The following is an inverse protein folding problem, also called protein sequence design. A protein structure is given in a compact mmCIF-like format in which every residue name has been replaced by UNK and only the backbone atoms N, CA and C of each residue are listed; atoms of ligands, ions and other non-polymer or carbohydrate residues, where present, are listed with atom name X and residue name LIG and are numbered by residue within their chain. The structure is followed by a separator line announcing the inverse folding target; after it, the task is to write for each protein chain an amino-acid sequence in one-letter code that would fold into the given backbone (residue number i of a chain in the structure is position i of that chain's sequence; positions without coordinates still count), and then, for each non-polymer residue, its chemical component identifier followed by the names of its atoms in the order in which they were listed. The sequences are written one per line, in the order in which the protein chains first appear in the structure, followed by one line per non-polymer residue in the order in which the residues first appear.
data_IF_770862337836
#
_entry.id   IF_770862337836
#
_cell.length_a   1.000
_cell.length_b   1.000
_cell.length_c   1.000
_cell.angle_alpha   90.00
_cell.angle_beta   90.00
_cell.angle_gamma   90.00
#
_symmetry.space_group_name_H-M   'P 1'
#
loop_
_entity.id
_entity.type
_entity.pdbx_description
1 polymer ?
#
# COMPACT_ATOMS: atom_id res chain seq x y z
N UNK A 1 -8.28 20.42 -0.18
CA UNK A 1 -9.40 19.22 0.45
C UNK A 1 -9.47 19.33 1.95
N UNK A 2 -10.80 18.86 2.34
CA UNK A 2 -10.24 18.83 3.68
C UNK A 2 -11.37 17.49 4.98
N UNK A 3 -12.35 17.24 3.78
CA UNK A 3 -12.97 15.82 3.94
C UNK A 3 -12.88 15.11 3.34
N UNK A 4 -12.50 13.70 4.09
CA UNK A 4 -11.60 12.52 3.47
C UNK A 4 -12.37 11.25 3.55
N UNK A 5 -13.03 10.90 2.79
CA UNK A 5 -13.64 9.66 3.60
C UNK A 5 -12.94 8.41 3.22
N UNK A 6 -12.91 7.11 3.77
CA UNK A 6 -12.49 6.17 3.66
C UNK A 6 -13.16 4.45 3.61
N UNK A 7 -12.98 4.30 2.51
CA UNK A 7 -13.73 2.89 1.88
C UNK A 7 -13.43 1.69 2.29
N UNK A 8 -13.31 1.08 3.76
CA UNK A 8 -12.54 -0.24 4.44
C UNK A 8 -11.70 0.34 5.43
N UNK A 9 -11.87 -0.28 6.45
CA UNK A 9 -11.05 0.30 7.36
C UNK A 9 -9.82 -1.25 7.93
N UNK A 10 -9.53 -1.71 6.72
CA UNK A 10 -8.58 -2.52 6.41
C UNK A 10 -7.39 -2.90 7.11
N UNK A 11 -6.17 -3.07 7.05
CA UNK A 11 -4.61 -3.03 7.07
C UNK A 11 -4.02 -1.73 7.09
N UNK A 12 -4.59 -1.86 5.89
CA UNK A 12 -3.52 -0.06 4.45
C UNK A 12 -5.04 0.99 4.96
N UNK A 13 -6.53 0.38 5.10
CA UNK A 13 -7.26 1.69 4.84
C UNK A 13 -7.22 2.29 6.52
N UNK A 14 -6.53 1.43 7.29
CA UNK A 14 -6.57 2.10 8.78
C UNK A 14 -5.29 2.82 8.86
N UNK A 15 -4.24 2.70 8.04
CA UNK A 15 -3.16 3.38 7.91
C UNK A 15 -3.70 4.52 7.66
N UNK A 16 -3.98 4.62 6.25
CA UNK A 16 -4.56 5.73 5.24
C UNK A 16 -5.16 6.68 6.17
N UNK A 17 -6.33 6.27 6.97
CA UNK A 17 -7.60 6.82 7.79
C UNK A 17 -6.41 7.44 8.98
N UNK A 18 -5.52 7.26 9.48
CA UNK A 18 -4.74 7.22 10.96
C UNK A 18 -4.08 8.34 9.98
N UNK A 19 -2.85 8.15 8.76
CA UNK A 19 -2.46 9.63 8.05
C UNK A 19 -2.99 10.69 7.68
N UNK A 20 -3.90 10.55 7.37
CA UNK A 20 -4.50 11.70 6.97
C UNK A 20 -5.41 12.70 8.13
N UNK A 21 -5.71 12.01 9.34
CA UNK A 21 -6.43 12.42 10.54
C UNK A 21 -5.26 12.70 11.29
N UNK A 22 -4.13 12.34 10.99
CA UNK A 22 -2.63 12.78 12.25
C UNK A 22 -2.04 14.02 11.13
N UNK A 23 -2.45 14.37 9.80
CA UNK A 23 -2.39 15.86 8.95
C UNK A 23 -3.49 16.86 9.18
N UNK A 24 -4.47 16.19 10.56
CA UNK A 24 -5.56 17.73 10.43
C UNK A 24 -6.78 17.59 9.60
N UNK A 25 -7.23 16.58 8.56
CA UNK A 25 -8.10 16.26 7.93
C UNK A 25 -9.36 15.16 8.69
N UNK A 26 -10.53 16.19 8.45
CA UNK A 26 -11.51 14.93 8.72
C UNK A 26 -11.70 13.87 7.94
N UNK A 27 -11.59 12.57 8.77
CA UNK A 27 -11.69 11.72 8.13
C UNK A 27 -12.92 10.98 8.63
N UNK A 28 -13.74 10.05 8.04
CA UNK A 28 -14.99 9.38 7.92
C UNK A 28 -14.47 7.64 7.06
N UNK A 29 -14.70 7.00 8.09
CA UNK A 29 -14.18 5.71 7.71
C UNK A 29 -15.44 4.68 7.99
N UNK A 30 -16.31 4.39 6.34
CA UNK A 30 -17.13 3.69 5.96
C UNK A 30 -16.50 2.26 6.65
N UNK A 31 -17.40 1.29 6.97
CA UNK A 31 -17.29 -0.30 7.10
C UNK A 31 -18.83 -0.74 7.13
N UNK A 32 -18.91 -2.04 6.36
CA UNK A 32 -19.82 -3.00 6.22
C UNK A 32 -20.59 -3.80 6.61
N UNK A 33 -20.03 -3.31 8.56
CA UNK A 33 -20.27 -4.13 9.37
C UNK A 33 -19.76 -3.44 10.82
N UNK A 34 -20.82 -3.46 12.01
CA UNK A 34 -20.63 -3.15 13.24
C UNK A 34 -19.26 -4.11 13.90
N UNK A 35 -18.77 -5.11 13.52
CA UNK A 35 -17.55 -6.13 13.99
C UNK A 35 -16.58 -5.70 13.08
N UNK A 36 -16.61 -4.83 11.76
CA UNK A 36 -15.58 -4.31 11.16
C UNK A 36 -15.08 -2.65 11.26
N UNK A 37 -16.21 -1.81 12.00
CA UNK A 37 -16.09 -1.05 12.84
C UNK A 37 -15.31 -1.01 14.07
N UNK A 38 -15.62 -2.16 14.95
CA UNK A 38 -14.71 -2.21 15.92
C UNK A 38 -13.28 -2.95 15.78
N UNK A 39 -13.34 -3.78 15.19
CA UNK A 39 -11.72 -4.38 14.41
C UNK A 39 -10.99 -3.08 13.86
N UNK A 40 -11.70 -2.13 13.28
CA UNK A 40 -11.26 -1.24 12.82
C UNK A 40 -10.61 -0.09 13.99
N UNK A 41 -11.36 0.25 15.26
CA UNK A 41 -11.47 0.54 15.55
C UNK A 41 -9.35 0.09 16.83
N UNK A 42 -10.05 -0.85 16.89
CA UNK A 42 -8.49 -1.42 17.27
C UNK A 42 -7.23 -1.44 16.52
N UNK A 43 -7.32 -1.61 15.07
CA UNK A 43 -6.32 -0.84 14.17
C UNK A 43 -5.63 0.53 14.50
N UNK A 44 -6.65 1.34 14.86
CA UNK A 44 -6.69 2.89 14.63
C UNK A 44 -5.60 3.12 16.24
N UNK A 45 -6.43 2.59 17.62
CA UNK A 45 -5.65 2.34 18.69
C UNK A 45 -3.75 2.02 18.48
N UNK A 46 -4.17 1.17 18.02
CA UNK A 46 -2.80 0.09 17.71
C UNK A 46 -1.44 1.09 16.96
N UNK A 47 -1.94 1.83 15.61
CA UNK A 47 -1.62 3.11 15.35
C UNK A 47 -1.20 4.12 16.13
N UNK A 48 -2.32 4.55 16.78
CA UNK A 48 -1.85 5.73 17.88
C UNK A 48 -0.62 5.32 18.87
N UNK A 49 -0.57 4.21 19.27
CA UNK A 49 1.03 3.38 19.85
C UNK A 49 2.21 3.56 18.76
N UNK A 50 2.12 3.25 17.68
CA UNK A 50 2.75 3.08 16.87
C UNK A 50 3.58 3.83 16.60
N UNK A 51 2.38 5.56 16.24
CA UNK A 51 3.10 6.67 15.77
C UNK A 51 4.02 7.34 17.09
N UNK A 52 3.11 7.48 18.62
CA UNK A 52 4.16 7.48 19.54
C UNK A 52 5.18 7.21 19.64
N UNK A 53 5.31 5.84 19.81
CA UNK A 53 6.50 5.02 19.66
C UNK A 53 8.19 5.63 19.12
N UNK A 54 7.29 5.64 17.64
CA UNK A 54 7.79 6.10 16.62
C UNK A 54 8.45 7.55 16.74
N UNK A 55 7.62 8.09 17.18
CA UNK A 55 8.31 9.59 17.68
C UNK A 55 9.09 9.21 18.73
N UNK A 56 8.97 8.62 19.81
CA UNK A 56 10.05 8.77 20.97
C UNK A 56 11.15 8.07 20.38
N UNK A 57 11.37 7.22 19.30
CA UNK A 57 12.42 6.57 18.75
C UNK A 57 13.18 7.71 17.55
N UNK A 58 12.29 8.60 16.92
CA UNK A 58 13.11 9.80 16.38
C UNK A 58 13.89 10.31 17.55
N UNK A 59 13.49 10.48 18.47
CA UNK A 59 14.00 11.63 19.65
C UNK A 59 15.48 10.92 19.52
N UNK A 60 15.11 9.38 19.77
CA UNK A 60 16.28 9.02 20.60
C UNK A 60 17.46 8.51 19.46
N UNK A 61 17.27 8.66 18.41
CA UNK A 61 17.71 8.64 17.18
C UNK A 61 17.50 8.64 15.96
N UNK A 62 18.68 9.94 16.18
CA UNK A 62 18.46 11.23 14.63
C UNK A 62 19.12 10.41 13.22
N UNK A 63 18.94 9.11 12.97
CA UNK A 63 19.47 8.81 11.62
C UNK A 63 18.31 8.52 10.52
N UNK A 64 18.66 9.06 9.44
CA UNK A 64 18.00 9.10 8.38
C UNK A 64 17.44 8.00 8.34
N UNK A 65 17.78 6.15 8.58
CA UNK A 65 17.35 4.79 8.23
C UNK A 65 16.71 4.91 9.08
N UNK A 66 16.55 5.58 10.59
CA UNK A 66 15.62 5.14 11.17
C UNK A 66 14.18 5.90 11.56
N UNK A 67 14.29 7.21 10.41
CA UNK A 67 13.81 8.47 10.25
C UNK A 67 12.45 7.91 9.75
N UNK A 68 10.77 8.55 10.80
CA UNK A 68 9.46 8.24 10.19
C UNK A 68 9.05 9.66 9.04
N UNK A 69 9.62 9.33 7.83
CA UNK A 69 9.03 10.99 7.08
C UNK A 69 7.82 10.95 6.76
N UNK A 70 6.95 10.50 7.31
CA UNK A 70 5.10 10.37 7.38
C UNK A 70 5.14 11.04 7.93
N UNK A 71 5.45 10.44 9.25
CA UNK A 71 5.40 11.93 10.44
C UNK A 71 6.01 13.17 10.75
N UNK A 72 7.05 13.45 10.24
CA UNK A 72 7.78 14.40 10.24
C UNK A 72 8.93 14.70 9.25
N UNK A 73 8.97 15.60 8.33
CA UNK A 73 10.37 16.02 8.12
C UNK A 73 11.53 16.12 8.75
N UNK A 74 12.98 15.63 8.65
CA UNK A 74 14.01 15.57 9.81
C UNK A 74 14.39 16.91 10.18
N UNK A 75 14.07 18.16 9.48
CA UNK A 75 14.74 19.50 9.96
C UNK A 75 13.92 20.26 10.45
N UNK A 76 12.51 19.93 10.38
CA UNK A 76 11.73 19.81 10.91
C UNK A 76 10.86 19.96 12.15
N UNK A 77 10.77 18.63 12.51
CA UNK A 77 10.98 17.91 13.56
C UNK A 77 10.52 18.32 15.13
N UNK A 78 9.43 18.17 15.57
CA UNK A 78 9.00 18.69 17.24
C UNK A 78 8.07 17.45 17.40
N UNK A 79 8.61 16.79 18.47
CA UNK A 79 7.98 16.05 19.19
C UNK A 79 6.44 16.79 20.05
N UNK A 80 6.63 17.63 20.40
CA UNK A 80 5.42 18.09 21.40
C UNK A 80 4.14 18.57 20.46
N UNK A 81 4.46 18.74 19.14
CA UNK A 81 3.65 19.06 18.15
C UNK A 81 3.27 18.01 17.62
N UNK A 82 3.96 16.78 17.02
CA UNK A 82 3.77 15.34 16.40
C UNK A 82 2.56 14.53 17.42
N UNK A 83 3.23 14.65 18.80
CA UNK A 83 2.06 13.46 20.42
C UNK A 83 0.80 14.28 19.82
N UNK A 84 0.92 15.27 19.89
CA UNK A 84 0.19 16.50 19.97
C UNK A 84 -1.36 16.04 18.36
N UNK A 85 -0.40 16.10 17.66
CA UNK A 85 -1.35 15.63 16.19
C UNK A 85 -1.89 13.92 16.37
N UNK A 86 -0.99 13.10 17.07
CA UNK A 86 -1.40 11.71 17.38
C UNK A 86 -3.27 11.71 18.15
N UNK A 87 -2.93 12.95 19.27
CA UNK A 87 -4.23 13.04 19.96
C UNK A 87 -5.52 13.86 19.02
N UNK A 88 -5.16 14.31 18.49
CA UNK A 88 -5.87 15.18 17.33
C UNK A 88 -6.80 14.25 16.55
N UNK A 89 -5.55 13.41 15.66
CA UNK A 89 -6.44 12.42 14.64
C UNK A 89 -6.98 11.59 15.05
N UNK A 90 -7.51 10.83 16.70
CA UNK A 90 -8.37 10.08 16.98
C UNK A 90 -9.92 11.39 17.04
N UNK A 91 -9.64 12.23 17.26
CA UNK A 91 -10.61 13.04 17.40
C UNK A 91 -11.23 13.45 16.07
N UNK A 92 -10.22 13.57 15.28
CA UNK A 92 -10.71 13.26 13.78
C UNK A 92 -11.37 12.57 12.90
N UNK A 93 -11.01 11.27 13.41
CA UNK A 93 -11.29 9.66 13.12
C UNK A 93 -13.16 9.59 13.16
N UNK A 94 -14.17 9.43 12.20
CA UNK A 94 -15.53 9.44 12.37
C UNK A 94 -15.93 7.87 12.20
N UNK A 95 -16.83 6.71 12.31
CA UNK A 95 -16.68 5.75 11.98
C UNK A 95 -18.24 5.43 11.39
N UNK A 96 -18.82 5.14 10.64
CA UNK A 96 -20.25 5.11 9.75
C UNK A 96 -20.54 3.62 9.21
N UNK A 97 -21.76 3.06 9.26
CA UNK A 97 -22.50 1.61 8.56
C UNK A 97 -22.88 2.76 7.15
N UNK A 98 -23.36 3.72 7.23
CA UNK A 98 -23.95 4.78 6.40
C UNK A 98 -22.95 5.08 5.10
N UNK A 99 -23.15 4.68 3.79
CA UNK A 99 -22.65 5.41 2.79
C UNK A 99 -22.62 6.58 2.57
N UNK A 100 -24.02 6.53 2.67
CA UNK A 100 -24.55 8.15 2.38
C UNK A 100 -23.85 9.52 3.15
N UNK A 101 -23.79 8.87 4.52
CA UNK A 101 -23.31 9.71 5.68
C UNK A 101 -21.85 9.57 4.88
N UNK A 102 -21.51 8.74 4.80
CA UNK A 102 -19.76 8.15 4.59
C UNK A 102 -19.22 9.71 3.51
N UNK A 103 -19.90 9.55 2.99
CA UNK A 103 -19.37 10.58 1.27
C UNK A 103 -20.41 11.61 1.50
N UNK A 104 -21.29 12.07 2.62
CA UNK A 104 -21.60 13.28 2.50
C UNK A 104 -20.69 14.43 2.84
N UNK A 105 -20.46 15.55 2.24
CA UNK A 105 -19.88 16.50 2.04
C UNK A 105 -18.53 16.34 1.94
N UNK A 106 -17.95 14.72 1.42
CA UNK A 106 -16.53 14.26 1.08
C UNK A 106 -15.94 15.01 -0.19
N UNK A 107 -14.74 15.69 0.06
CA UNK A 107 -13.87 16.45 -1.43
C UNK A 107 -13.27 15.25 -1.68
N UNK A 108 -12.81 13.91 -0.82
CA UNK A 108 -12.36 13.23 -1.43
C UNK A 108 -12.69 11.54 -0.64
N UNK A 109 -12.83 10.64 -1.49
CA UNK A 109 -13.41 8.93 -1.32
C UNK A 109 -12.12 8.33 -1.75
N UNK A 110 -11.40 7.95 -0.75
CA UNK A 110 -9.93 6.82 -1.01
C UNK A 110 -11.09 5.23 -0.52
N UNK A 111 -11.18 4.37 -1.93
CA UNK A 111 -11.08 2.76 -1.92
C UNK A 111 -10.64 2.12 -1.41
N UNK A 112 -10.37 1.55 -0.12
CA UNK A 112 -9.23 0.52 -0.04
C UNK A 112 -9.31 -0.94 0.74
N UNK A 113 -11.13 -1.19 -0.26
CA UNK A 113 -11.57 -2.65 0.29
C UNK A 113 -10.69 -3.95 -0.25
N UNK A 114 -11.36 -4.80 0.00
CA UNK A 114 -10.64 -6.34 -0.44
C UNK A 114 -10.38 -6.28 -1.71
N UNK A 115 -9.27 -6.69 -2.34
CA UNK A 115 -8.58 -6.54 -4.34
C UNK A 115 -9.30 -8.09 -4.86
N UNK A 116 -10.74 -7.10 -4.73
CA UNK A 116 -11.91 -8.14 -6.03
C UNK A 116 -12.43 -7.43 -6.39
N UNK A 117 -12.21 -7.29 -7.90
CA UNK A 117 -13.38 -7.00 -9.36
C UNK A 117 -14.62 -6.55 -8.94
N UNK A 118 -15.26 -7.63 -8.77
CA UNK A 118 -16.51 -7.29 -8.66
C UNK A 118 -17.00 -6.75 -7.26
N UNK A 119 -16.39 -6.88 -6.09
CA UNK A 119 -16.76 -6.19 -4.75
C UNK A 119 -16.56 -4.55 -5.25
N UNK A 120 -15.02 -4.11 -5.76
CA UNK A 120 -15.08 -2.49 -6.53
C UNK A 120 -16.21 -2.22 -7.29
N UNK A 121 -16.09 -3.21 -8.47
CA UNK A 121 -17.46 -2.25 -9.14
C UNK A 121 -18.43 -2.39 -8.95
N UNK A 122 -19.52 -3.14 -8.21
CA UNK A 122 -20.19 -3.00 -7.46
C UNK A 122 -20.48 -1.75 -6.29
N UNK A 123 -19.56 -1.50 -5.35
CA UNK A 123 -19.75 -0.46 -4.65
C UNK A 123 -19.23 0.91 -5.18
N UNK A 124 -18.65 0.96 -6.70
CA UNK A 124 -18.88 2.24 -7.34
C UNK A 124 -20.13 2.63 -8.44
N UNK A 125 -20.64 1.19 -8.28
CA UNK A 125 -22.38 1.48 -8.86
C UNK A 125 -23.02 2.33 -7.93
N UNK A 126 -22.96 1.70 -6.58
CA UNK A 126 -23.45 2.55 -5.74
C UNK A 126 -22.99 3.44 -5.17
N UNK A 127 -21.91 3.79 -5.34
CA UNK A 127 -21.29 5.69 -4.95
C UNK A 127 -21.30 6.84 -5.77
N UNK A 128 -21.99 6.28 -7.64
CA UNK A 128 -22.29 7.21 -8.29
C UNK A 128 -23.28 7.83 -8.30
N UNK A 129 -24.43 7.29 -7.74
CA UNK A 129 -25.70 8.30 -8.24
C UNK A 129 -26.06 8.59 -6.79
N UNK A 130 -24.90 8.59 -6.09
CA UNK A 130 -24.83 9.76 -4.30
C UNK A 130 -23.60 10.23 -4.36
N UNK A 131 -22.94 10.22 -5.02
CA UNK A 131 -21.58 11.25 -4.83
C UNK A 131 -21.47 12.85 -5.63
N UNK A 132 -21.33 13.66 -4.49
CA UNK A 132 -21.23 15.39 -5.00
C UNK A 132 -20.65 15.43 -6.55
N UNK A 133 -20.84 16.50 -6.92
CA UNK A 133 -20.00 16.39 -7.99
C UNK A 133 -18.89 16.93 -7.75
N UNK A 134 -18.47 17.56 -6.88
CA UNK A 134 -17.03 17.61 -6.44
C UNK A 134 -16.38 17.14 -6.24
N UNK A 135 -16.59 16.10 -5.53
CA UNK A 135 -16.01 14.63 -4.85
C UNK A 135 -15.02 13.39 -5.94
N UNK A 136 -13.70 13.65 -5.71
CA UNK A 136 -12.90 12.98 -6.37
C UNK A 136 -12.74 11.52 -5.92
N UNK A 137 -12.94 10.79 -6.68
CA UNK A 137 -12.77 8.99 -6.13
C UNK A 137 -11.46 8.36 -6.20
N UNK A 138 -10.76 8.04 -5.75
CA UNK A 138 -9.25 7.30 -5.89
C UNK A 138 -9.78 5.90 -5.84
N UNK A 139 -8.69 4.27 -6.01
CA UNK A 139 -8.74 3.46 -5.62
C UNK A 139 -7.37 3.42 -5.33
N UNK A 140 -7.47 2.46 -3.86
CA UNK A 140 -6.10 2.21 -3.55
C UNK A 140 -5.74 0.69 -4.24
N UNK A 141 -6.18 -0.22 -4.94
CA UNK A 141 -6.08 -1.07 -5.92
C UNK A 141 -4.70 -1.26 -5.97
N UNK A 142 -3.86 -2.42 -5.85
CA UNK A 142 -2.05 -2.61 -5.96
C UNK A 142 -2.46 -3.02 -7.25
N UNK A 143 -3.30 -3.77 -8.44
CA UNK A 143 -3.75 -5.11 -8.91
C UNK A 143 -4.10 -4.28 -10.79
N UNK A 144 -5.25 -3.67 -10.04
CA UNK A 144 -6.26 -3.21 -11.18
C UNK A 144 -6.08 -1.70 -11.71
N UNK A 145 -6.15 -1.62 -13.04
CA UNK A 145 -6.14 -0.39 -13.41
C UNK A 145 -7.05 0.35 -13.41
N UNK A 146 -7.53 1.65 -13.08
CA UNK A 146 -8.26 2.29 -12.62
C UNK A 146 -9.32 2.56 -14.19
N UNK A 147 -8.90 2.50 -14.93
CA UNK A 147 -9.34 2.70 -16.49
C UNK A 147 -10.37 1.00 -16.30
N UNK A 148 -10.23 -0.07 -15.53
CA UNK A 148 -11.26 -1.20 -16.01
C UNK A 148 -12.28 -0.77 -14.97
N UNK A 149 -12.17 0.05 -14.03
CA UNK A 149 -13.01 0.31 -12.80
C UNK A 149 -13.87 1.52 -13.13
N UNK A 150 -13.07 3.04 -13.63
CA UNK A 150 -13.64 4.08 -14.10
C UNK A 150 -15.16 4.00 -14.63
N UNK A 151 -15.61 3.25 -15.51
CA UNK A 151 -16.82 3.58 -16.39
C UNK A 151 -17.75 3.17 -15.12
N UNK A 152 -17.70 2.45 -13.76
CA UNK A 152 -18.64 2.17 -13.03
C UNK A 152 -19.21 3.38 -11.86
N UNK A 153 -17.96 4.52 -11.78
CA UNK A 153 -18.29 5.99 -10.87
C UNK A 153 -18.68 6.81 -11.44
N UNK A 154 -19.08 6.47 -13.32
CA UNK A 154 -19.60 7.69 -13.80
C UNK A 154 -19.05 9.03 -14.07
N UNK A 155 -17.88 8.91 -13.38
CA UNK A 155 -16.81 10.46 -13.59
C UNK A 155 -15.70 10.26 -13.76
N UNK A 156 -15.62 9.00 -14.91
CA UNK A 156 -13.98 8.81 -15.02
C UNK A 156 -13.28 9.88 -14.70
N UNK A 157 -13.73 11.26 -15.30
CA UNK A 157 -12.66 12.53 -15.12
C UNK A 157 -11.92 12.77 -13.67
N UNK A 158 -12.99 12.55 -12.56
CA UNK A 158 -12.64 12.51 -11.22
C UNK A 158 -12.46 10.87 -10.46
N UNK A 159 -11.42 10.26 -11.39
CA UNK A 159 -11.50 9.29 -11.06
C UNK A 159 -10.11 8.72 -11.29
N UNK A 160 -9.11 7.93 -10.23
CA UNK A 160 -7.74 7.77 -10.43
C UNK A 160 -7.06 6.41 -9.67
N UNK A 161 -6.20 6.14 -9.85
CA UNK A 161 -5.29 5.37 -8.33
C UNK A 161 -4.70 6.58 -7.50
N UNK A 162 -4.29 5.79 -6.58
CA UNK A 162 -4.05 6.79 -4.98
C UNK A 162 -3.43 5.20 -4.47
N UNK A 163 -1.97 4.88 -4.63
CA UNK A 163 -1.75 3.71 -4.20
C UNK A 163 -0.67 3.69 -3.03
N UNK A 164 -0.77 3.42 -2.00
CA UNK A 164 0.57 3.48 -0.81
C UNK A 164 0.75 2.14 -0.66
N UNK A 165 2.09 2.39 -0.01
CA UNK A 165 2.85 1.30 0.67
C UNK A 165 2.34 1.11 1.81
N UNK A 166 2.36 0.08 2.53
CA UNK A 166 2.23 -0.49 4.31
C UNK A 166 3.19 0.23 5.03
N UNK A 167 3.11 0.24 6.17
CA UNK A 167 4.23 1.05 6.98
C UNK A 167 3.99 2.17 6.70
N UNK A 168 3.12 3.40 6.24
CA UNK A 168 3.01 4.30 5.89
C UNK A 168 3.35 5.66 6.15
N UNK A 169 3.58 5.58 7.47
CA UNK A 169 4.47 6.75 8.87
C UNK A 169 6.16 6.56 7.84
N UNK A 170 6.02 5.16 7.60
CA UNK A 170 8.10 4.86 7.55
C UNK A 170 8.15 5.02 6.05
N UNK A 171 7.20 4.14 5.18
CA UNK A 171 7.39 3.67 3.82
C UNK A 171 6.64 5.28 3.37
N UNK A 172 6.59 6.05 3.37
CA UNK A 172 6.02 7.40 2.82
C UNK A 172 6.03 7.80 1.86
N UNK A 173 5.82 6.63 0.74
CA UNK A 173 5.44 6.77 -0.68
C UNK A 173 3.90 7.02 -0.96
N UNK A 174 3.44 7.59 -2.21
CA UNK A 174 2.25 7.55 -2.69
C UNK A 174 2.32 7.38 -4.14
N UNK A 175 1.97 6.02 -5.21
CA UNK A 175 1.90 5.98 -6.69
C UNK A 175 0.74 6.63 -6.67
N UNK A 176 0.29 7.85 -7.36
CA UNK A 176 -0.47 8.79 -8.22
C UNK A 176 -0.41 8.45 -9.60
N UNK A 177 -1.71 7.29 -9.84
CA UNK A 177 -1.83 7.29 -11.44
C UNK A 177 -3.27 7.30 -11.99
N UNK A 178 -3.24 7.90 -13.63
CA UNK A 178 -4.21 8.65 -14.21
C UNK A 178 -4.61 7.72 -15.19
N UNK A 179 -5.34 7.52 -15.72
CA UNK A 179 -5.74 6.69 -17.07
C UNK A 179 -6.50 7.75 -18.25
N UNK A 180 -6.88 7.45 -19.29
CA UNK A 180 -7.11 8.70 -20.33
C UNK A 180 -8.04 9.52 -20.38
N UNK A 181 -9.33 9.44 -19.52
CA UNK A 181 -10.03 9.98 -18.85
C UNK A 181 -9.71 11.26 -18.13
N UNK A 182 -9.10 10.13 -16.86
CA UNK A 182 -9.25 11.34 -15.89
C UNK A 182 -8.26 12.67 -15.99
N UNK A 183 -9.12 13.62 -15.13
CA UNK A 183 -8.53 15.05 -15.32
C UNK A 183 -7.55 15.57 -15.27
N UNK A 184 -6.75 16.94 -15.66
CA UNK A 184 -5.88 17.02 -14.92
C UNK A 184 -5.54 17.82 -13.58
N UNK A 185 -6.73 18.83 -13.25
CA UNK A 185 -7.19 19.02 -12.24
C UNK A 185 -7.68 18.36 -11.00
N UNK A 186 -7.96 17.11 -11.41
CA UNK A 186 -8.32 15.88 -10.43
C UNK A 186 -7.06 15.38 -10.38
N UNK A 187 -6.08 14.54 -11.36
CA UNK A 187 -4.76 14.19 -10.81
C UNK A 187 -3.95 15.19 -10.21
N UNK A 188 -3.66 16.75 -10.28
CA UNK A 188 -3.03 17.57 -9.33
C UNK A 188 -3.48 17.60 -8.20
N UNK A 189 -5.15 17.80 -7.93
CA UNK A 189 -5.49 17.63 -6.86
C UNK A 189 -5.43 16.69 -5.63
N UNK A 190 -4.99 15.38 -6.31
CA UNK A 190 -4.45 14.27 -5.28
C UNK A 190 -2.96 14.04 -5.48
N UNK A 191 -2.53 14.56 -6.28
CA UNK A 191 -0.87 14.69 -5.81
C UNK A 191 -0.68 16.16 -4.43
N UNK A 192 -1.09 16.89 -4.71
CA UNK A 192 -0.98 17.60 -3.99
C UNK A 192 -1.48 17.24 -2.01
N UNK A 193 -2.91 16.58 -2.04
CA UNK A 193 -3.70 16.58 -1.10
C UNK A 193 -2.46 15.16 -0.82
N UNK A 194 -1.75 14.24 -1.32
CA UNK A 194 -0.45 13.79 -0.92
C UNK A 194 0.55 13.74 -0.58
N UNK A 195 1.06 15.23 -0.87
CA UNK A 195 1.80 15.84 -0.15
C UNK A 195 1.49 16.49 0.94
N UNK A 196 -0.03 16.65 1.27
CA UNK A 196 -0.58 17.33 2.47
C UNK A 196 -0.13 16.36 3.53
N UNK A 197 -0.72 15.24 2.99
CA UNK A 197 -0.41 13.99 4.66
C UNK A 197 0.87 13.24 4.13
N UNK A 198 1.97 14.04 3.73
CA UNK A 198 3.42 13.79 3.90
C UNK A 198 3.64 12.47 3.17
N UNK A 199 3.03 12.15 2.01
CA UNK A 199 4.01 11.58 1.54
C UNK A 199 4.80 11.71 0.56
N UNK A 200 5.59 11.25 -0.30
CA UNK A 200 6.61 11.30 -1.67
C UNK A 200 6.06 11.22 -2.49
N UNK A 201 5.17 11.57 -3.20
CA UNK A 201 4.59 11.25 -4.43
C UNK A 201 5.39 10.82 -5.48
N UNK A 202 4.55 9.74 -6.53
CA UNK A 202 5.11 9.07 -7.25
C UNK A 202 4.01 9.17 -8.19
N UNK A 203 4.41 9.80 -9.40
CA UNK A 203 3.31 10.36 -10.13
C UNK A 203 3.64 9.22 -11.46
N UNK A 204 2.37 8.82 -11.98
CA UNK A 204 2.61 7.65 -13.10
C UNK A 204 1.18 8.86 -14.53
N UNK A 205 2.23 9.14 -15.28
CA UNK A 205 1.66 9.39 -16.45
C UNK A 205 0.91 8.34 -17.52
N UNK A 206 0.85 6.98 -17.09
CA UNK A 206 -0.20 6.00 -17.86
C UNK A 206 -0.18 4.90 -17.12
N UNK A 207 -1.39 4.35 -17.43
CA UNK A 207 -1.25 3.11 -16.64
C UNK A 207 -0.80 2.05 -16.78
N UNK A 208 -0.11 1.93 -15.47
CA UNK A 208 0.57 0.34 -15.88
C UNK A 208 0.56 -0.77 -14.26
N UNK A 209 0.31 -1.44 -14.82
CA UNK A 209 -0.20 -3.08 -13.47
C UNK A 209 0.89 -3.02 -12.60
N UNK A 210 0.76 -2.86 -11.53
CA UNK A 210 2.02 -3.27 -10.73
C UNK A 210 3.14 -1.40 -10.39
N UNK A 211 2.50 -0.97 -10.85
CA UNK A 211 3.24 0.78 -10.38
C UNK A 211 4.08 0.75 -11.06
N UNK A 212 5.19 1.64 -10.46
CA UNK A 212 6.45 1.69 -10.85
C UNK A 212 6.95 0.72 -9.74
N UNK A 213 6.91 0.52 -8.37
CA UNK A 213 7.91 -0.19 -7.76
C UNK A 213 7.27 -1.86 -7.92
N UNK A 214 6.35 -2.64 -8.30
CA UNK A 214 6.74 -3.67 -8.57
C UNK A 214 6.88 -4.09 -9.89
N UNK A 215 6.74 -3.41 -10.62
CA UNK A 215 7.15 -3.25 -11.97
C UNK A 215 8.38 -3.39 -12.49
N UNK A 216 9.27 -3.08 -11.39
CA UNK A 216 10.76 -3.15 -11.06
C UNK A 216 11.29 -4.14 -10.16
N UNK A 217 10.24 -4.75 -8.67
CA UNK A 217 10.81 -5.40 -8.29
C UNK A 217 10.57 -6.86 -8.30
N UNK A 218 9.41 -7.13 -9.32
CA UNK A 218 8.77 -8.41 -9.43
C UNK A 218 10.05 -9.18 -10.63
N UNK A 219 10.54 -8.69 -11.73
CA UNK A 219 11.76 -9.05 -12.27
C UNK A 219 12.65 -9.30 -11.83
N UNK A 220 13.35 -8.49 -10.68
CA UNK A 220 14.27 -8.60 -9.85
C UNK A 220 14.07 -9.70 -9.07
N UNK A 221 13.35 -9.99 -9.02
CA UNK A 221 12.67 -10.88 -7.73
C UNK A 221 12.95 -12.48 -8.14
N UNK A 222 12.03 -12.17 -9.73
CA UNK A 222 12.65 -13.34 -10.57
C UNK A 222 13.88 -13.90 -10.83
N UNK A 223 14.53 -12.97 -11.33
CA UNK A 223 16.14 -13.13 -11.85
C UNK A 223 16.75 -13.93 -10.51
N UNK A 224 16.18 -13.37 -9.56
CA UNK A 224 16.94 -14.11 -7.94
C UNK A 224 16.83 -15.45 -7.94
N UNK A 225 15.54 -15.71 -8.23
CA UNK A 225 14.70 -17.04 -8.27
C UNK A 225 15.09 -18.41 -9.17
N UNK A 226 15.26 -17.29 -10.13
CA UNK A 226 15.68 -18.51 -11.76
C UNK A 226 17.10 -19.01 -10.88
N UNK A 227 18.12 -17.92 -10.59
CA UNK A 227 19.36 -18.47 -10.56
C UNK A 227 19.45 -19.24 -9.76
N UNK A 228 18.71 -19.59 -8.34
CA UNK A 228 18.64 -20.48 -7.53
C UNK A 228 18.30 -21.65 -8.01
N UNK A 229 17.26 -21.83 -8.21
CA UNK A 229 15.96 -23.22 -9.09
C UNK A 229 16.89 -23.66 -10.22
N UNK A 230 18.03 -22.50 -10.82
CA UNK A 230 18.84 -23.27 -12.04
C UNK A 230 20.10 -23.87 -11.43
N UNK A 231 20.37 -23.93 -10.28
CA UNK A 231 21.50 -24.43 -9.61
C UNK A 231 22.90 -23.17 -9.31
N UNK A 232 22.37 -22.00 -10.10
CA UNK A 232 23.58 -21.58 -10.21
C UNK A 232 24.50 -21.12 -9.21
N UNK A 233 23.53 -20.39 -8.08
CA UNK A 233 24.27 -20.66 -6.35
C UNK A 233 23.14 -20.46 -5.27
N UNK A 234 23.33 -19.90 -4.14
CA UNK A 234 22.24 -20.41 -3.01
C UNK A 234 21.92 -19.15 -2.51
N UNK A 235 20.76 -18.59 -2.04
CA UNK A 235 20.17 -17.33 -1.16
C UNK A 235 21.20 -16.64 -0.76
N UNK A 236 22.18 -17.04 -0.34
CA UNK A 236 23.58 -16.11 0.53
C UNK A 236 24.21 -15.45 -0.36
N UNK A 237 24.62 -16.27 -1.55
CA UNK A 237 25.71 -16.17 -2.25
C UNK A 237 24.83 -15.02 -3.24
N UNK A 238 24.25 -14.83 -3.41
CA UNK A 238 23.22 -13.85 -4.53
C UNK A 238 22.76 -13.34 -3.86
N UNK A 239 22.18 -12.51 -2.60
CA UNK A 239 21.73 -11.61 -1.83
C UNK A 239 23.40 -10.75 -1.54
N UNK A 240 24.51 -11.45 -1.08
CA UNK A 240 25.57 -10.96 -0.46
C UNK A 240 26.35 -10.42 -2.40
N UNK A 241 26.58 -10.48 -3.23
CA UNK A 241 26.39 -10.41 -4.18
C UNK A 241 25.44 -9.11 -4.82
N UNK A 242 24.34 -8.78 -4.55
CA UNK A 242 23.39 -7.53 -4.53
C UNK A 242 24.05 -6.86 -3.59
N UNK A 243 23.95 -7.26 -2.71
CA UNK A 243 23.97 -6.33 -1.40
C UNK A 243 25.84 -5.55 -1.23
N UNK A 244 26.67 -6.18 -1.85
CA UNK A 244 27.83 -5.45 -2.01
C UNK A 244 28.28 -4.97 -3.07
N UNK A 245 27.53 -5.27 -4.52
CA UNK A 245 28.07 -5.06 -5.71
C UNK A 245 27.05 -3.50 -5.97
N UNK A 246 25.73 -3.12 -5.21
CA UNK A 246 24.96 -2.22 -5.40
C UNK A 246 24.74 -1.41 -3.74
N UNK A 247 25.43 -1.45 -3.03
CA UNK A 247 25.21 -1.09 -1.71
C UNK A 247 23.58 -1.18 -0.99
N UNK A 248 22.88 -2.03 -1.53
CA UNK A 248 21.87 -1.86 -1.02
C UNK A 248 21.34 -2.18 0.11
N UNK A 249 20.49 -2.31 1.27
CA UNK A 249 20.30 -2.75 2.68
C UNK A 249 19.92 -4.37 2.37
N UNK A 250 19.30 -4.69 1.46
CA UNK A 250 18.76 -6.27 1.73
C UNK A 250 18.75 -6.44 0.43
N UNK A 251 19.19 -7.78 0.19
CA UNK A 251 19.11 -8.67 -0.94
C UNK A 251 18.08 -9.59 -1.67
N UNK A 252 17.76 -9.94 -2.46
CA UNK A 252 16.49 -10.27 -3.10
C UNK A 252 15.90 -11.36 -2.46
N UNK A 253 16.24 -12.78 -1.71
CA UNK A 253 15.83 -13.52 -0.81
C UNK A 253 15.35 -12.41 0.74
N UNK A 254 16.02 -12.41 1.37
CA UNK A 254 15.66 -11.09 2.27
C UNK A 254 14.49 -10.40 2.56
N UNK A 255 14.49 -9.69 0.59
CA UNK A 255 13.25 -9.08 0.18
C UNK A 255 11.65 -9.98 0.23
N UNK A 256 12.14 -10.93 -0.50
CA UNK A 256 10.72 -12.20 -0.15
C UNK A 256 10.84 -12.73 1.11
N UNK A 257 11.28 -12.76 1.81
CA UNK A 257 10.97 -12.62 3.15
C UNK A 257 10.24 -11.98 3.79
N UNK A 258 10.50 -10.85 3.61
CA UNK A 258 9.51 -9.48 3.75
C UNK A 258 8.36 -9.84 3.16
N UNK A 259 8.05 -10.07 2.00
CA UNK A 259 6.83 -10.02 1.24
C UNK A 259 6.08 -10.93 1.44
N UNK A 260 6.85 -11.87 1.94
CA UNK A 260 5.88 -13.17 2.07
C UNK A 260 6.38 -14.34 1.00
N UNK A 261 6.51 -15.41 1.26
CA UNK A 261 6.79 -16.45 0.25
C UNK A 261 5.50 -17.08 -0.46
N UNK A 262 3.95 -16.61 0.17
CA UNK A 262 2.76 -17.01 -0.19
C UNK A 262 2.29 -16.15 -1.11
N UNK A 263 2.56 -15.29 -0.59
CA UNK A 263 2.37 -13.65 -2.09
C UNK A 263 3.38 -14.28 -3.33
N UNK A 264 5.00 -14.26 -3.20
CA UNK A 264 5.33 -14.48 -4.22
C UNK A 264 5.09 -15.28 -5.11
N UNK A 265 4.47 -16.89 -4.87
CA UNK A 265 4.00 -18.04 -4.49
C UNK A 265 2.94 -17.54 -6.00
N UNK A 266 1.85 -17.23 -5.12
CA UNK A 266 0.76 -16.36 -5.92
C UNK A 266 0.74 -15.48 -7.63
N UNK A 267 1.93 -14.97 -7.31
CA UNK A 267 2.56 -14.32 -8.31
C UNK A 267 3.15 -14.98 -9.32
N UNK A 268 4.21 -15.77 -9.21
CA UNK A 268 5.03 -16.90 -9.59
C UNK A 268 3.74 -17.79 -11.02
N UNK A 269 2.83 -18.65 -9.88
CA UNK A 269 1.53 -19.30 -10.28
C UNK A 269 1.29 -18.72 -11.66
N UNK A 270 1.05 -17.14 -11.67
CA UNK A 270 0.44 -16.57 -13.00
C UNK A 270 1.14 -17.07 -14.01
N UNK A 271 2.60 -16.95 -13.96
CA UNK A 271 3.25 -16.84 -15.09
C UNK A 271 4.28 -18.09 -14.94
N UNK A 272 3.88 -19.17 -14.23
CA UNK A 272 4.05 -20.87 -14.39
C UNK A 272 3.46 -21.28 -15.51
N UNK A 273 2.03 -20.44 -15.94
CA UNK A 273 1.04 -21.08 -17.29
C UNK A 273 1.93 -20.68 -18.68
N UNK A 274 2.76 -19.82 -18.78
CA UNK A 274 3.32 -19.46 -20.00
C UNK A 274 3.89 -20.77 -20.61
N UNK A 275 4.36 -21.41 -21.58
CA UNK A 275 5.02 -22.37 -21.62
C UNK A 275 6.64 -22.29 -21.95
N UNK A 276 7.17 -22.97 -21.12
CA UNK A 276 8.28 -23.25 -20.64
C UNK A 276 9.50 -22.92 -21.95
N UNK A 277 9.17 -22.75 -23.26
CA UNK A 277 10.19 -22.20 -24.22
C UNK A 277 9.57 -20.90 -24.56
N UNK A 278 9.03 -20.57 -24.51
CA UNK A 278 8.82 -19.09 -24.31
C UNK A 278 9.35 -18.02 -23.20
N UNK A 279 9.18 -18.78 -21.87
CA UNK A 279 9.23 -18.16 -20.40
C UNK A 279 10.47 -17.34 -20.31
N UNK A 280 10.97 -16.24 -20.36
CA UNK A 280 12.11 -15.80 -20.25
C UNK A 280 12.68 -16.58 -18.72
N UNK A 281 12.35 -16.90 -17.57
CA UNK A 281 12.40 -17.59 -16.61
C UNK A 281 12.01 -19.14 -16.20
N UNK A 282 12.67 -19.91 -15.27
CA UNK A 282 12.37 -21.18 -14.82
C UNK A 282 10.85 -21.03 -13.86
N UNK A 283 9.84 -20.20 -14.27
CA UNK A 283 9.18 -20.35 -13.61
C UNK A 283 8.20 -21.73 -13.03
N UNK A 284 8.45 -22.87 -13.46
CA UNK A 284 7.98 -24.03 -12.99
C UNK A 284 8.65 -24.44 -11.98
N UNK A 285 10.25 -24.40 -11.81
CA UNK A 285 10.88 -24.19 -11.06
C UNK A 285 10.61 -23.80 -9.57
N UNK A 286 10.47 -22.26 -10.13
CA UNK A 286 10.26 -21.56 -8.61
C UNK A 286 8.83 -21.36 -8.30
N UNK A 287 7.81 -21.89 -9.33
CA UNK A 287 6.74 -22.40 -8.51
C UNK A 287 6.49 -23.56 -7.33
N UNK A 288 7.63 -24.63 -7.66
CA UNK A 288 7.66 -25.98 -7.10
C UNK A 288 8.91 -25.37 -5.96
N UNK A 289 9.63 -24.58 -6.14
CA UNK A 289 10.32 -24.36 -4.73
C UNK A 289 9.33 -23.37 -3.60
N UNK A 290 8.96 -22.27 -4.46
CA UNK A 290 8.03 -21.57 -3.20
C UNK A 290 6.57 -22.23 -2.63
N UNK A 291 5.95 -23.92 -3.56
CA UNK A 291 5.58 -24.33 -2.67
C UNK A 291 6.03 -25.18 -1.58
N UNK A 292 7.26 -25.75 -1.51
CA UNK A 292 8.15 -26.59 -0.41
C UNK A 292 8.02 -25.70 0.46
N UNK A 293 8.59 -24.30 0.56
CA UNK A 293 8.75 -23.58 1.65
C UNK A 293 7.31 -23.39 2.39
N UNK A 294 6.41 -23.30 1.90
CA UNK A 294 4.70 -23.17 2.37
C UNK A 294 4.33 -24.02 2.64
N UNK A 295 4.28 -25.55 1.90
CA UNK A 295 4.15 -26.41 2.82
C UNK A 295 4.90 -27.18 3.93
N UNK A 296 5.62 -26.62 4.19
CA UNK A 296 7.33 -27.22 5.28
C UNK A 296 6.63 -25.64 6.59
N UNK A 297 5.30 -25.18 6.05
CA UNK A 297 5.18 -23.41 7.06
C UNK A 297 6.00 -22.46 7.03
N UNK A 298 7.06 -22.17 6.14
CA UNK A 298 8.13 -21.34 6.08
C UNK A 298 8.23 -20.22 5.22
N UNK A 299 7.09 -19.18 5.49
CA UNK A 299 6.42 -18.32 4.71
C UNK A 299 6.84 -16.77 4.88
N UNK A 300 8.20 -16.65 5.58
CA UNK A 300 8.96 -15.48 5.81
C UNK A 300 9.06 -15.11 6.97
N UNK A 301 9.26 -13.42 6.82
CA UNK A 301 9.43 -12.54 8.33
C UNK A 301 8.39 -13.29 9.34
N UNK A 302 6.98 -13.21 8.84
CA UNK A 302 5.72 -13.75 9.74
C UNK A 302 5.36 -14.66 9.76
N UNK A 303 6.37 -15.82 9.75
CA UNK A 303 6.11 -17.23 10.55
C UNK A 303 7.80 -17.49 11.15
N UNK A 304 8.97 -16.35 11.62
CA UNK A 304 9.99 -16.37 11.43
C UNK A 304 10.77 -17.45 11.05
N UNK A 305 10.93 -17.79 9.50
CA UNK A 305 11.52 -18.47 8.98
C UNK A 305 11.03 -18.58 7.66
N UNK A 306 11.85 -18.06 6.60
CA UNK A 306 11.47 -18.30 5.31
C UNK A 306 13.07 -18.95 4.66
N UNK A 307 13.35 -17.98 3.34
CA UNK A 307 14.68 -18.45 3.01
C UNK A 307 15.68 -18.14 4.10
N UNK A 308 15.43 -17.45 5.04
CA UNK A 308 16.42 -17.31 6.24
C UNK A 308 15.83 -17.62 7.53
N UNK A 309 16.47 -17.79 8.88
CA UNK A 309 15.74 -17.46 10.14
C UNK A 309 15.45 -16.53 10.68
N UNK A 310 14.37 -15.96 11.01
CA UNK A 310 14.46 -14.74 11.97
C UNK A 310 14.20 -14.48 13.43
N UNK A 311 15.14 -14.30 14.60
CA UNK A 311 14.30 -14.20 15.75
C UNK A 311 13.56 -13.50 16.45
#
# INVERSE_FOLDING_TARGET
MKNITIIGGGVLGSQIAFQVAYTNFNVTIWARSKESIERTKKKIESLKQIYTNEINKMVKNKTLSAWCMGISDYDNFDKEKSLSQVKKALKNIKFTLSLEDAIKDADLVIESMTEDYNAKKDLYKVLAPILEEKTIVVTNSSTMLPSSLAKYTKRPDKFLALHFANSIWKNNTAEVMKHSKTSDDSFNKVIDFAKEINMIVLPLQKEKEGYLLNSMLIPFLFSALDLYVNNISNPETIDKAWVLGTSAKEGPFQILDVVGLKTAYEIVKKYAKVPSFLAPYNFKGMEKLLKTYIDNNKLGKSTGEGFYKYK
#
